data_IF_652326430871
#
_entry.id   IF_652326430871
#
_cell.length_a   1.000
_cell.length_b   1.000
_cell.length_c   1.000
_cell.angle_alpha   90.00
_cell.angle_beta   90.00
_cell.angle_gamma   90.00
#
_symmetry.space_group_name_H-M   'P 1'
#
loop_
_entity.id
_entity.type
_entity.pdbx_description
1 polymer ?
#
# COMPACT_ATOMS: atom_id res chain seq x y z
N UNK A 1 14.89 -46.09 -54.40
CA UNK A 1 13.58 -45.84 -54.82
C UNK A 1 12.96 -44.43 -53.73
N UNK A 2 12.51 -43.77 -54.62
CA UNK A 2 12.43 -42.73 -55.41
C UNK A 2 13.53 -42.09 -56.35
N UNK A 3 13.18 -41.55 -57.73
CA UNK A 3 14.49 -40.76 -58.44
C UNK A 3 13.72 -39.19 -58.60
N UNK A 4 14.69 -38.22 -58.33
CA UNK A 4 15.14 -37.39 -59.55
C UNK A 4 13.98 -36.76 -59.76
N UNK A 5 14.77 -35.09 -59.90
CA UNK A 5 15.15 -34.15 -60.63
C UNK A 5 13.75 -33.73 -61.58
N UNK A 6 13.45 -32.41 -61.97
CA UNK A 6 14.41 -30.95 -62.73
C UNK A 6 13.17 -29.72 -62.12
N UNK A 7 13.45 -28.31 -62.90
CA UNK A 7 14.47 -27.86 -62.93
C UNK A 7 14.38 -25.99 -63.06
N UNK A 8 15.24 -25.19 -63.51
CA UNK A 8 14.55 -24.03 -63.43
C UNK A 8 14.42 -23.50 -65.20
N UNK A 9 13.63 -22.76 -65.74
CA UNK A 9 13.82 -21.69 -66.61
C UNK A 9 13.01 -21.36 -67.10
N UNK A 10 12.70 -19.72 -67.99
CA UNK A 10 11.72 -19.08 -67.52
C UNK A 10 11.50 -18.34 -69.26
N UNK A 11 10.64 -18.39 -69.96
CA UNK A 11 9.88 -17.27 -71.17
C UNK A 11 8.53 -16.47 -70.89
N UNK A 12 7.91 -15.17 -70.66
CA UNK A 12 8.01 -14.14 -71.24
C UNK A 12 6.68 -14.07 -72.46
N UNK A 13 6.11 -13.22 -72.45
CA UNK A 13 5.20 -12.44 -73.65
C UNK A 13 4.77 -10.89 -72.84
N UNK A 14 4.67 -9.93 -73.37
CA UNK A 14 4.49 -8.53 -73.29
C UNK A 14 3.13 -7.91 -74.05
N UNK A 15 2.46 -6.99 -73.50
CA UNK A 15 2.65 -5.57 -74.06
C UNK A 15 1.63 -5.04 -73.86
N UNK A 16 1.70 -3.39 -73.68
CA UNK A 16 1.00 -2.37 -74.06
C UNK A 16 0.07 -1.39 -72.73
N UNK A 17 -0.40 -0.18 -72.81
CA UNK A 17 -1.11 0.60 -72.11
C UNK A 17 -1.81 0.55 -72.94
N UNK A 18 -2.96 1.20 -72.28
CA UNK A 18 -4.08 2.39 -73.03
C UNK A 18 -4.81 2.82 -71.39
N UNK A 19 -4.79 4.28 -70.98
CA UNK A 19 -6.09 4.86 -70.25
C UNK A 19 -7.23 4.54 -70.67
N UNK A 20 -8.49 4.88 -69.66
CA UNK A 20 -9.39 5.73 -69.76
C UNK A 20 -9.97 6.73 -68.61
N UNK A 21 -9.89 7.55 -68.78
CA UNK A 21 -11.00 8.93 -68.72
C UNK A 21 -11.67 8.74 -66.99
N UNK A 22 -11.45 9.76 -66.42
CA UNK A 22 -11.90 10.04 -65.06
C UNK A 22 -13.33 10.64 -65.24
N UNK A 23 -13.81 10.11 -64.35
CA UNK A 23 -15.67 11.16 -64.04
C UNK A 23 -15.58 12.26 -63.11
N UNK A 24 -15.59 13.01 -63.69
CA UNK A 24 -16.56 13.99 -62.63
C UNK A 24 -16.57 14.08 -60.93
N UNK A 25 -15.97 14.96 -60.52
CA UNK A 25 -16.08 14.96 -58.87
C UNK A 25 -17.38 15.72 -58.61
N UNK A 26 -18.72 14.67 -58.13
CA UNK A 26 -19.30 15.70 -57.17
C UNK A 26 -19.03 15.59 -55.97
N UNK A 27 -19.19 17.19 -55.22
CA UNK A 27 -18.56 18.12 -54.13
C UNK A 27 -19.53 17.35 -53.04
N UNK A 28 -19.56 15.83 -52.86
CA UNK A 28 -20.04 15.51 -51.58
C UNK A 28 -19.47 16.35 -50.06
N UNK A 29 -19.41 17.58 -49.39
CA UNK A 29 -19.18 17.61 -48.49
C UNK A 29 -19.85 16.71 -47.52
N UNK A 30 -18.79 15.60 -47.32
CA UNK A 30 -19.51 14.87 -45.98
C UNK A 30 -18.64 15.61 -44.97
N UNK A 31 -18.78 15.36 -43.33
CA UNK A 31 -17.56 15.79 -42.09
C UNK A 31 -17.04 14.50 -42.20
N UNK A 32 -15.99 14.88 -41.76
CA UNK A 32 -14.76 13.87 -41.37
C UNK A 32 -15.31 13.22 -40.16
N UNK A 33 -15.36 11.65 -40.32
CA UNK A 33 -16.23 10.77 -39.07
C UNK A 33 -15.78 11.24 -37.85
N UNK A 34 -16.71 11.77 -36.79
CA UNK A 34 -16.26 12.09 -35.82
C UNK A 34 -15.61 11.04 -34.59
N UNK A 35 -14.93 10.38 -34.85
CA UNK A 35 -14.31 9.53 -33.74
C UNK A 35 -14.73 9.49 -32.28
N UNK A 36 -16.05 10.22 -31.59
CA UNK A 36 -16.53 10.15 -30.60
C UNK A 36 -16.03 9.21 -29.69
N UNK A 37 -14.57 9.38 -29.29
CA UNK A 37 -14.24 8.56 -28.09
C UNK A 37 -14.94 8.71 -26.88
N UNK A 38 -16.01 8.40 -26.71
CA UNK A 38 -16.42 8.59 -24.91
C UNK A 38 -15.48 7.84 -24.75
N UNK A 39 -14.87 8.57 -23.67
CA UNK A 39 -13.84 8.01 -23.07
C UNK A 39 -14.35 7.22 -22.03
N UNK A 40 -14.83 5.64 -22.32
CA UNK A 40 -15.05 5.20 -21.44
C UNK A 40 -14.32 5.33 -19.71
N UNK A 41 -14.41 5.71 -18.72
CA UNK A 41 -13.86 6.03 -17.32
C UNK A 41 -13.21 4.12 -16.72
N UNK A 42 -12.02 4.07 -16.52
CA UNK A 42 -11.86 2.65 -15.95
C UNK A 42 -12.63 2.12 -15.10
N UNK A 43 -13.17 1.02 -14.90
CA UNK A 43 -14.29 0.38 -13.61
C UNK A 43 -13.32 0.88 -12.39
N UNK A 44 -13.60 0.90 -11.10
CA UNK A 44 -13.31 1.24 -10.16
C UNK A 44 -12.79 -0.14 -9.38
N UNK A 45 -11.55 0.18 -8.84
CA UNK A 45 -11.47 -1.00 -8.23
C UNK A 45 -11.70 -1.61 -7.12
N UNK A 46 -12.66 -2.82 -7.05
CA UNK A 46 -13.58 -3.57 -6.24
C UNK A 46 -12.42 -3.34 -5.07
N UNK A 47 -12.56 -3.23 -3.72
CA UNK A 47 -11.58 -3.24 -2.72
C UNK A 47 -12.35 -3.29 -1.53
N UNK A 48 -11.52 -4.18 -0.13
CA UNK A 48 -12.34 -4.52 1.20
C UNK A 48 -11.05 -3.98 2.14
N UNK A 49 -11.50 -2.75 3.13
CA UNK A 49 -10.69 -2.49 4.16
C UNK A 49 -11.02 -2.95 5.21
N UNK A 50 -10.47 -3.96 5.88
CA UNK A 50 -11.05 -4.14 7.19
C UNK A 50 -10.61 -3.80 9.06
N UNK A 51 -11.56 -2.70 9.37
CA UNK A 51 -10.49 -1.57 9.84
C UNK A 51 -10.62 -2.04 11.61
N UNK A 52 -9.51 -2.02 12.26
CA UNK A 52 -9.18 -2.03 13.56
C UNK A 52 -10.55 -1.33 14.38
N UNK A 53 -10.48 -1.23 15.91
CA UNK A 53 -11.58 -0.71 16.42
C UNK A 53 -10.94 0.83 16.73
N UNK A 54 -9.54 0.61 17.17
CA UNK A 54 -9.14 2.12 17.07
C UNK A 54 -7.69 2.25 15.66
N UNK A 55 -8.19 2.96 14.77
CA UNK A 55 -6.90 3.14 13.87
C UNK A 55 -6.33 4.56 13.86
N UNK A 56 -5.01 4.92 13.54
CA UNK A 56 -4.84 5.60 13.57
C UNK A 56 -5.13 7.18 12.92
N UNK A 57 -5.92 7.78 12.83
CA UNK A 57 -5.78 9.24 11.80
C UNK A 57 -5.30 9.23 10.85
N UNK A 58 -4.06 9.48 10.70
CA UNK A 58 -2.97 9.47 9.48
C UNK A 58 -3.21 8.28 8.60
N UNK A 59 -3.86 7.07 8.50
CA UNK A 59 -3.70 5.82 8.77
C UNK A 59 -5.23 6.24 7.36
N UNK A 60 -6.56 6.23 8.46
CA UNK A 60 -7.73 6.59 7.33
C UNK A 60 -7.68 7.85 6.19
N UNK A 61 -7.03 8.65 6.95
CA UNK A 61 -6.37 9.65 5.90
C UNK A 61 -5.75 9.42 4.83
N UNK A 62 -5.04 8.52 4.87
CA UNK A 62 -3.86 8.11 3.59
C UNK A 62 -5.00 6.88 3.10
N UNK A 63 -5.68 6.16 3.81
CA UNK A 63 -6.88 5.43 2.67
C UNK A 63 -7.67 6.07 2.36
N UNK A 64 -8.04 7.24 2.61
CA UNK A 64 -9.21 7.80 1.79
C UNK A 64 -8.66 8.70 0.59
N UNK A 65 -7.26 9.12 0.73
CA UNK A 65 -6.58 9.92 -0.16
C UNK A 65 -6.54 8.65 -1.44
N UNK A 66 -5.89 7.51 -1.24
CA UNK A 66 -5.49 6.24 -1.94
C UNK A 66 -6.43 5.72 -2.60
N UNK A 67 -8.32 5.76 -2.62
CA UNK A 67 -9.47 5.63 -2.73
C UNK A 67 -9.24 6.38 -3.51
N UNK A 68 -9.24 7.86 -4.10
CA UNK A 68 -9.62 8.89 -4.85
C UNK A 68 -8.78 8.64 -5.65
N UNK A 69 -7.00 8.38 -5.40
CA UNK A 69 -5.82 8.25 -6.35
C UNK A 69 -6.03 6.93 -6.68
N UNK A 70 -5.90 5.69 -6.28
CA UNK A 70 -6.24 4.47 -7.70
C UNK A 70 -7.17 4.21 -7.78
N UNK A 71 -8.54 5.09 -7.80
CA UNK A 71 -10.10 5.30 -8.04
C UNK A 71 -10.54 3.61 -7.77
N UNK A 72 -10.54 3.24 -6.09
CA UNK A 72 -10.80 2.16 -5.45
C UNK A 72 -12.31 2.56 -5.26
N UNK A 73 -13.03 1.31 -5.18
CA UNK A 73 -14.53 0.99 -4.82
C UNK A 73 -14.36 0.35 -3.72
N UNK A 74 -14.15 1.37 -2.47
CA UNK A 74 -13.56 0.81 -1.00
C UNK A 74 -14.88 0.74 -0.08
N UNK A 75 -15.02 -0.92 0.11
CA UNK A 75 -15.69 -1.52 1.36
C UNK A 75 -15.34 -1.64 2.56
N UNK A 76 -15.46 -0.95 3.50
CA UNK A 76 -15.06 -0.53 4.86
C UNK A 76 -16.18 -1.71 6.00
N UNK A 77 -15.01 -3.01 6.82
CA UNK A 77 -16.16 -3.72 7.83
C UNK A 77 -15.10 -3.61 9.13
N UNK A 78 -15.80 -3.37 10.18
CA UNK A 78 -15.27 -3.51 11.15
C UNK A 78 -15.37 -4.91 12.16
N UNK A 79 -13.77 -5.19 12.89
CA UNK A 79 -14.16 -6.80 13.69
C UNK A 79 -13.07 -8.14 13.28
N UNK A 80 -13.42 -8.78 13.68
CA UNK A 80 -12.78 -9.83 12.97
C UNK A 80 -12.49 -10.11 11.55
N UNK A 81 -11.16 -10.53 10.76
CA UNK A 81 -10.74 -10.68 9.58
C UNK A 81 -11.58 -11.06 9.14
N UNK A 82 -11.98 -12.90 9.89
CA UNK A 82 -12.51 -14.08 8.64
C UNK A 82 -14.46 -13.40 9.12
N UNK A 83 -14.68 -12.86 10.18
CA UNK A 83 -16.31 -12.54 9.79
C UNK A 83 -16.39 -11.12 9.01
N UNK A 84 -15.37 -10.23 9.23
CA UNK A 84 -15.19 -9.45 7.72
C UNK A 84 -15.55 -9.64 6.40
N UNK A 85 -14.46 -10.67 6.42
CA UNK A 85 -14.32 -11.37 5.24
C UNK A 85 -15.84 -12.36 4.76
N UNK A 86 -16.85 -13.33 5.59
CA UNK A 86 -17.70 -13.89 5.60
C UNK A 86 -19.34 -12.76 4.77
N UNK A 87 -19.22 -11.43 5.90
CA UNK A 87 -19.76 -10.33 5.73
C UNK A 87 -19.81 -9.90 4.07
N UNK A 88 -18.55 -9.80 3.88
CA UNK A 88 -18.60 -9.14 2.24
C UNK A 88 -18.42 -9.89 1.48
N UNK A 89 -18.37 -11.30 1.79
CA UNK A 89 -18.23 -12.18 0.55
C UNK A 89 -19.87 -12.96 0.35
N UNK A 90 -20.92 -12.75 1.76
CA UNK A 90 -22.02 -13.19 1.69
C UNK A 90 -22.50 -14.54 1.96
N UNK A 91 -21.13 -15.16 2.68
CA UNK A 91 -20.79 -16.68 3.47
C UNK A 91 -21.50 -17.00 4.30
N UNK A 92 -21.98 -15.42 5.38
CA UNK A 92 -22.52 -15.73 6.95
C UNK A 92 -24.06 -15.71 6.35
N UNK A 93 -24.50 -16.07 8.21
CA UNK A 93 -25.97 -15.70 8.32
C UNK A 93 -25.69 -14.01 8.42
N UNK A 94 -27.03 -13.43 8.22
CA UNK A 94 -27.13 -11.90 8.23
C UNK A 94 -27.14 -11.51 9.54
N UNK A 95 -27.13 -11.88 10.55
CA UNK A 95 -27.57 -11.68 12.08
C UNK A 95 -26.69 -11.29 12.75
N UNK A 96 -25.70 -10.95 12.71
CA UNK A 96 -24.82 -10.18 14.01
C UNK A 96 -23.39 -9.33 13.18
N UNK A 97 -23.56 -9.09 11.95
CA UNK A 97 -22.76 -8.20 11.43
C UNK A 97 -23.04 -6.52 12.11
N UNK A 98 -22.51 -6.42 12.83
CA UNK A 98 -22.59 -4.75 13.38
C UNK A 98 -21.47 -3.84 12.09
N UNK A 99 -22.88 -3.44 10.88
CA UNK A 99 -22.34 -2.91 9.75
C UNK A 99 -21.96 -1.85 10.21
N UNK A 100 -21.12 -1.48 9.64
CA UNK A 100 -20.04 0.00 9.63
C UNK A 100 -21.69 1.23 8.97
N UNK A 101 -21.55 2.27 9.26
CA UNK A 101 -22.40 3.04 8.75
C UNK A 101 -22.28 3.43 7.17
N UNK A 102 -20.85 2.80 6.38
CA UNK A 102 -20.63 2.60 5.11
C UNK A 102 -21.27 1.66 4.75
N UNK A 103 -21.15 0.36 5.05
CA UNK A 103 -21.79 -1.09 4.47
C UNK A 103 -23.96 -0.58 4.05
N UNK A 104 -24.32 0.26 4.64
CA UNK A 104 -25.88 0.96 4.49
C UNK A 104 -25.63 1.33 2.78
N UNK A 105 -24.94 1.82 2.39
CA UNK A 105 -25.00 2.67 1.05
C UNK A 105 -24.81 1.48 -0.03
N UNK A 106 -24.25 0.35 0.19
CA UNK A 106 -24.61 -1.04 -0.88
C UNK A 106 -25.60 -1.81 -0.51
N UNK A 107 -26.34 -1.53 0.57
CA UNK A 107 -27.38 -2.48 0.99
C UNK A 107 -28.62 -2.18 0.56
N UNK A 108 -28.67 -0.77 0.37
CA UNK A 108 -29.90 0.50 0.03
C UNK A 108 -29.80 -0.46 -1.81
N UNK A 109 -31.16 -0.87 -1.92
CA UNK A 109 -31.78 -1.46 -3.19
C UNK A 109 -31.75 -3.15 -3.33
N UNK A 110 -31.82 -3.66 -2.49
CA UNK A 110 -32.20 -5.33 -2.83
C UNK A 110 -31.15 -5.86 -3.08
N UNK A 111 -29.62 -5.64 -3.06
CA UNK A 111 -28.76 -6.10 -3.64
C UNK A 111 -28.06 -7.23 -2.69
N UNK A 112 -27.33 -8.39 -3.35
CA UNK A 112 -26.05 -9.35 -2.75
C UNK A 112 -25.28 -8.83 -2.03
N UNK A 113 -24.42 -9.64 -1.42
CA UNK A 113 -23.25 -9.26 -0.70
C UNK A 113 -22.21 -8.52 -2.05
N UNK A 114 -21.64 -7.43 -1.27
CA UNK A 114 -20.64 -6.44 -1.81
C UNK A 114 -19.52 -7.15 -2.50
N UNK A 115 -19.42 -8.51 -2.07
CA UNK A 115 -17.77 -9.39 -2.56
C UNK A 115 -18.80 -10.79 -3.10
N UNK A 116 -19.83 -10.56 -3.87
CA UNK A 116 -20.74 -11.43 -4.78
C UNK A 116 -19.52 -12.22 -5.70
N UNK A 117 -19.60 -12.69 -6.22
CA UNK A 117 -18.99 -13.64 -7.33
C UNK A 117 -17.35 -13.02 -7.13
N UNK A 118 -16.72 -12.96 -6.37
CA UNK A 118 -15.34 -12.79 -6.00
C UNK A 118 -15.11 -14.25 -6.15
N UNK A 119 -13.87 -14.65 -6.65
CA UNK A 119 -13.51 -16.04 -6.25
C UNK A 119 -11.84 -15.64 -6.19
N UNK A 120 -11.13 -14.59 -6.04
CA UNK A 120 -9.83 -14.60 -5.54
C UNK A 120 -9.55 -12.77 -5.15
N UNK A 121 -8.49 -12.80 -4.30
CA UNK A 121 -8.34 -11.61 -3.09
C UNK A 121 -7.03 -11.14 -3.12
N UNK A 122 -6.31 -10.38 -3.85
CA UNK A 122 -5.10 -9.78 -3.67
C UNK A 122 -4.67 -9.28 -2.24
N UNK A 123 -3.63 -9.39 -1.62
CA UNK A 123 -3.26 -9.52 -0.16
C UNK A 123 -1.64 -9.05 -0.11
N UNK A 124 -1.43 -7.88 0.34
CA UNK A 124 0.36 -7.63 0.24
C UNK A 124 0.92 -8.02 1.61
N UNK A 125 0.27 -9.25 1.71
CA UNK A 125 1.27 -10.42 3.08
C UNK A 125 2.51 -10.79 2.05
N UNK A 126 3.33 -11.38 3.15
CA UNK A 126 5.25 -10.86 3.07
C UNK A 126 5.06 -12.05 4.11
N UNK A 127 6.32 -13.25 3.37
CA UNK A 127 6.58 -14.24 4.37
C UNK A 127 7.16 -14.02 5.22
N UNK A 128 7.60 -12.79 5.81
CA UNK A 128 8.32 -12.00 7.37
C UNK A 128 7.36 -11.88 7.67
N UNK A 129 6.27 -12.01 7.59
CA UNK A 129 4.62 -11.43 8.43
C UNK A 129 4.42 -12.51 9.09
N UNK A 130 3.71 -12.15 10.86
CA UNK A 130 3.34 -13.03 11.29
C UNK A 130 2.34 -14.20 11.07
N UNK A 131 2.67 -15.67 11.11
CA UNK A 131 2.25 -16.81 10.57
C UNK A 131 1.91 -17.39 9.36
N UNK A 132 2.98 -16.38 7.98
CA UNK A 132 2.76 -16.75 6.52
C UNK A 132 3.95 -17.13 6.34
N UNK A 133 5.11 -17.65 6.62
CA UNK A 133 6.58 -18.27 6.31
C UNK A 133 6.25 -19.14 5.31
N UNK A 134 5.21 -20.02 5.43
CA UNK A 134 4.35 -21.27 4.47
C UNK A 134 3.74 -21.09 3.44
N UNK A 135 3.51 -19.83 2.89
CA UNK A 135 2.76 -19.33 2.00
C UNK A 135 3.28 -19.13 0.84
N UNK A 136 2.28 -19.07 -0.28
CA UNK A 136 3.01 -19.59 -1.53
C UNK A 136 1.87 -17.97 -2.23
N UNK A 137 2.34 -18.19 -3.69
CA UNK A 137 2.02 -16.90 -4.33
C UNK A 137 -0.47 -16.86 -4.88
N UNK A 138 0.10 -18.23 -4.36
CA UNK A 138 -2.17 -18.32 -4.89
C UNK A 138 -2.13 -19.23 -3.95
N UNK A 139 -3.03 -19.40 -2.45
CA UNK A 139 -3.70 -20.18 -1.80
C UNK A 139 -4.78 -20.24 -1.15
N UNK A 140 -5.73 -20.98 -1.37
CA UNK A 140 -7.12 -20.94 -0.89
C UNK A 140 -7.25 -20.56 0.41
N UNK A 141 -8.14 -20.15 0.99
CA UNK A 141 -8.62 -19.79 2.33
C UNK A 141 -8.67 -21.13 3.37
N UNK A 142 -8.54 -21.37 4.92
CA UNK A 142 -8.26 -22.31 5.35
C UNK A 142 -9.24 -23.13 5.86
N UNK A 143 -9.36 -24.27 6.30
CA UNK A 143 -11.27 -24.63 6.72
C UNK A 143 -11.53 -23.93 7.86
N UNK A 144 -12.73 -23.42 7.13
CA UNK A 144 -13.72 -22.83 8.50
C UNK A 144 -13.42 -21.99 8.03
N UNK A 145 -12.78 -21.20 7.13
CA UNK A 145 -13.19 -19.63 6.58
C UNK A 145 -13.56 -19.94 5.41
N UNK A 146 -14.17 -18.70 4.89
CA UNK A 146 -15.28 -18.30 3.36
C UNK A 146 -14.14 -18.57 2.30
N UNK A 147 -14.51 -19.83 1.86
CA UNK A 147 -13.76 -20.31 0.46
C UNK A 147 -13.50 -19.50 -0.48
N UNK A 148 -12.48 -18.82 -0.85
CA UNK A 148 -11.77 -17.43 -1.77
C UNK A 148 -10.37 -18.16 -1.45
N UNK A 149 -9.90 -17.76 -3.24
CA UNK A 149 -7.91 -17.85 -3.17
C UNK A 149 -7.39 -16.28 -2.89
N UNK A 150 -7.02 -16.20 -1.72
CA UNK A 150 -5.87 -15.73 -2.16
C UNK A 150 -4.59 -15.28 -2.70
N UNK A 151 -4.34 -14.16 -3.10
CA UNK A 151 -2.90 -13.92 -4.14
C UNK A 151 -2.58 -12.99 -3.44
N UNK A 152 -0.87 -13.86 -3.57
CA UNK A 152 0.24 -12.14 -2.64
C UNK A 152 1.50 -12.19 -3.68
N UNK A 153 1.39 -10.95 -4.47
CA UNK A 153 2.34 -10.68 -5.68
C UNK A 153 3.29 -10.99 -5.04
N UNK A 154 3.91 -9.75 -3.33
CA UNK A 154 4.80 -9.61 -3.22
C UNK A 154 5.44 -10.74 -1.66
N UNK A 155 5.13 -12.05 -2.02
CA UNK A 155 4.78 -12.74 -1.12
C UNK A 155 6.55 -13.35 -0.94
N UNK A 156 7.18 -12.70 -0.91
CA UNK A 156 9.03 -13.12 -0.99
C UNK A 156 10.09 -11.80 -0.91
N UNK A 157 9.11 -10.89 -1.19
CA UNK A 157 9.43 -9.18 -1.26
C UNK A 157 10.55 -9.37 0.36
N UNK A 158 11.28 -8.56 0.36
CA UNK A 158 12.03 -8.09 1.66
C UNK A 158 12.30 -6.91 2.02
N UNK A 159 12.28 -6.38 3.58
CA UNK A 159 12.03 -5.43 4.06
C UNK A 159 12.29 -3.51 2.69
N UNK A 160 13.47 -3.85 2.50
CA UNK A 160 14.67 -3.45 1.75
C UNK A 160 13.65 -3.06 0.51
N UNK A 161 13.64 -4.20 -0.40
CA UNK A 161 12.63 -3.86 -1.65
C UNK A 161 11.31 -3.07 -1.75
N UNK A 162 10.82 -3.60 -0.87
CA UNK A 162 9.77 -2.34 -0.52
C UNK A 162 9.95 -0.94 -0.34
N UNK A 163 10.78 -0.64 0.27
CA UNK A 163 11.17 0.91 0.84
C UNK A 163 11.80 1.01 -0.61
N UNK A 164 12.63 0.33 -1.19
CA UNK A 164 13.42 0.41 -2.49
C UNK A 164 12.67 1.05 -3.89
N UNK A 165 11.45 0.37 -3.52
CA UNK A 165 10.57 0.41 -4.72
C UNK A 165 9.31 1.66 -4.58
N UNK A 166 9.28 1.52 -3.21
CA UNK A 166 8.06 2.81 -2.64
C UNK A 166 9.09 4.42 -3.06
N UNK A 167 9.82 4.73 -2.59
CA UNK A 167 11.17 5.91 -2.83
C UNK A 167 11.68 5.40 -4.74
N UNK A 168 11.72 4.74 -5.13
CA UNK A 168 12.13 4.86 -6.53
C UNK A 168 10.82 5.07 -6.96
N UNK A 169 10.16 5.05 -7.08
CA UNK A 169 8.73 5.25 -8.04
C UNK A 169 7.68 6.49 -7.32
N UNK A 170 8.40 6.92 -6.28
CA UNK A 170 7.64 7.98 -5.47
C UNK A 170 5.97 7.50 -5.01
N UNK A 171 6.07 6.22 -4.62
CA UNK A 171 4.70 6.14 -4.61
C UNK A 171 4.19 6.30 -2.51
N UNK A 172 3.36 6.59 -3.00
CA UNK A 172 2.69 7.70 -1.38
C UNK A 172 2.75 6.52 -0.54
N UNK A 173 2.75 6.69 1.12
CA UNK A 173 2.38 6.36 1.68
C UNK A 173 2.07 6.81 3.01
N UNK A 174 1.85 5.98 4.56
CA UNK A 174 1.49 6.81 5.45
C UNK A 174 2.10 7.58 6.26
N UNK A 175 2.54 9.18 6.46
CA UNK A 175 3.07 10.00 7.26
C UNK A 175 3.51 9.36 8.51
N UNK A 176 3.45 7.94 9.50
CA UNK A 176 4.01 7.79 10.25
C UNK A 176 4.97 6.44 10.04
N UNK A 177 5.27 6.64 8.56
CA UNK A 177 6.68 6.02 8.36
C UNK A 177 7.32 6.97 8.81
N UNK A 178 7.56 8.04 8.41
CA UNK A 178 8.31 9.04 8.27
C UNK A 178 8.91 9.74 9.62
N UNK A 179 7.59 9.04 10.87
CA UNK A 179 8.15 9.66 11.54
C UNK A 179 8.46 8.36 12.48
N UNK A 180 9.01 7.06 11.76
CA UNK A 180 10.11 5.78 12.81
C UNK A 180 9.25 4.96 12.93
N UNK A 181 7.88 4.92 12.84
CA UNK A 181 6.88 3.49 12.97
C UNK A 181 7.11 2.73 11.68
N UNK A 182 7.53 1.23 11.75
CA UNK A 182 8.16 0.44 10.84
C UNK A 182 6.92 -0.83 10.83
N UNK A 183 5.67 -0.74 11.40
CA UNK A 183 4.57 -1.49 11.10
C UNK A 183 3.62 -1.18 12.28
N UNK A 184 2.54 -0.73 11.34
CA UNK A 184 1.50 -0.64 11.83
C UNK A 184 0.11 -1.03 11.76
N UNK A 185 -0.51 -0.57 13.19
CA UNK A 185 -1.33 -1.56 13.87
C UNK A 185 -3.29 -0.70 14.52
N UNK A 186 -3.10 -1.50 15.59
CA UNK A 186 -4.03 0.13 16.14
C UNK A 186 -2.85 0.89 17.51
N UNK A 187 -3.51 2.65 17.62
CA UNK A 187 -3.21 2.98 18.76
C UNK A 187 -2.34 2.45 20.03
N UNK A 188 -3.03 1.71 20.01
CA UNK A 188 -3.01 0.93 21.77
C UNK A 188 -1.89 -0.13 21.42
N UNK A 189 -1.52 -0.91 20.01
CA UNK A 189 -0.49 -1.62 20.28
C UNK A 189 0.70 -1.78 18.97
N UNK A 190 0.86 -0.42 19.01
CA UNK A 190 1.46 0.16 18.12
C UNK A 190 2.69 1.92 18.78
N UNK A 191 4.23 1.55 18.30
CA UNK A 191 4.93 2.32 18.80
C UNK A 191 5.82 2.57 17.49
N UNK A 192 6.87 3.83 17.85
CA UNK A 192 7.52 4.35 16.78
C UNK A 192 8.85 2.64 17.14
N UNK A 193 9.63 3.19 16.19
CA UNK A 193 10.53 1.63 16.21
C UNK A 193 11.96 1.88 17.08
N UNK A 194 12.11 1.27 18.25
CA UNK A 194 13.67 1.75 19.40
C UNK A 194 13.98 2.06 18.29
N UNK A 195 15.24 1.36 16.96
CA UNK A 195 16.00 0.82 16.28
C UNK A 195 15.90 2.44 15.89
N UNK A 196 14.90 3.12 15.60
CA UNK A 196 14.96 4.02 14.85
C UNK A 196 15.60 5.78 15.65
N UNK A 197 15.51 5.32 16.84
CA UNK A 197 15.81 6.31 17.98
C UNK A 197 16.81 7.35 17.62
N UNK A 198 16.50 9.02 17.65
CA UNK A 198 18.04 9.67 17.78
C UNK A 198 18.40 9.62 18.49
N UNK A 199 19.09 9.17 19.19
CA UNK A 199 20.02 9.64 20.46
C UNK A 199 21.35 10.32 20.09
N UNK A 200 21.38 11.73 20.63
CA UNK A 200 23.08 12.30 20.86
C UNK A 200 24.21 12.10 20.62
N UNK A 201 24.14 10.25 20.91
CA UNK A 201 25.90 10.08 21.24
C UNK A 201 25.86 9.04 20.22
N UNK A 202 24.62 8.59 19.88
CA UNK A 202 24.77 7.62 18.40
C UNK A 202 25.37 8.04 17.02
N UNK A 203 26.66 6.81 16.92
CA UNK A 203 27.02 7.21 15.24
C UNK A 203 25.91 7.25 14.59
N UNK A 204 25.98 7.34 13.31
CA UNK A 204 24.89 7.21 12.19
C UNK A 204 25.37 5.95 11.93
N UNK A 205 24.17 4.57 11.36
CA UNK A 205 24.52 3.99 10.96
C UNK A 205 25.54 3.81 10.02
N UNK A 206 26.27 3.06 9.21
CA UNK A 206 26.94 3.08 8.27
C UNK A 206 26.49 3.29 7.09
N UNK A 207 26.93 4.22 6.07
CA UNK A 207 26.05 4.58 5.21
C UNK A 207 25.91 3.33 3.95
N UNK A 208 25.09 2.25 3.82
CA UNK A 208 25.12 1.90 2.61
C UNK A 208 25.13 2.29 1.05
N UNK A 209 26.20 2.32 0.85
CA UNK A 209 26.81 2.94 -0.38
C UNK A 209 25.76 3.10 -1.60
N UNK A 210 24.33 3.58 -1.51
CA UNK A 210 23.99 3.66 -3.00
C UNK A 210 23.16 5.30 -3.42
N UNK A 211 23.73 5.49 -4.71
CA UNK A 211 23.53 7.27 -4.84
C UNK A 211 22.19 7.18 -5.18
N UNK A 212 21.34 7.64 -4.03
CA UNK A 212 20.07 8.16 -4.06
C UNK A 212 20.22 9.19 -4.68
N UNK A 213 18.65 9.78 -5.79
CA UNK A 213 18.52 11.05 -6.26
C UNK A 213 17.87 11.80 -4.83
N UNK A 214 18.67 13.20 -4.95
CA UNK A 214 17.70 13.81 -4.55
C UNK A 214 16.13 14.41 -4.47
N UNK A 215 15.20 13.42 -3.91
CA UNK A 215 14.28 13.93 -3.41
C UNK A 215 13.26 15.56 -3.75
N UNK A 216 12.62 16.22 -4.75
CA UNK A 216 12.09 17.42 -4.48
C UNK A 216 11.22 17.70 -3.14
N UNK A 217 11.11 18.91 -2.94
CA UNK A 217 10.78 19.16 -1.56
C UNK A 217 9.27 18.81 -1.17
N UNK A 218 8.47 17.91 -0.96
CA UNK A 218 7.40 17.94 -0.18
C UNK A 218 7.55 19.27 0.43
N UNK A 219 6.13 19.78 0.80
CA UNK A 219 5.55 20.86 1.55
C UNK A 219 5.73 20.06 2.98
N UNK A 220 6.68 19.43 3.30
CA UNK A 220 6.79 19.57 4.92
C UNK A 220 7.02 21.09 5.56
N UNK A 221 5.73 20.51 6.59
CA UNK A 221 5.80 22.10 7.58
C UNK A 221 6.74 21.93 8.48
N UNK A 222 8.22 22.98 7.82
CA UNK A 222 9.52 22.98 8.91
C UNK A 222 9.20 22.40 10.27
N UNK A 223 9.81 21.22 10.80
CA UNK A 223 9.99 21.18 11.81
C UNK A 223 10.44 22.58 12.82
N UNK A 224 9.30 23.01 13.93
CA UNK A 224 9.96 23.57 14.73
C UNK A 224 10.90 23.14 15.63
N UNK A 225 11.55 24.68 15.01
CA UNK A 225 13.55 25.03 16.23
C UNK A 225 13.65 23.97 17.45
N UNK A 226 14.87 23.36 17.54
CA UNK A 226 14.48 22.69 18.72
C UNK A 226 14.96 24.35 19.77
N UNK A 227 14.70 24.31 21.13
CA UNK A 227 15.07 25.68 21.66
C UNK A 227 14.34 26.78 21.81
N UNK A 228 13.32 26.95 20.80
CA UNK A 228 12.30 28.10 20.99
C UNK A 228 11.58 28.17 22.17
N UNK A 229 11.47 29.12 23.36
CA UNK A 229 10.98 29.44 24.45
C UNK A 229 9.14 29.60 24.23
N UNK A 230 8.52 29.53 24.77
CA UNK A 230 7.10 30.29 25.03
C UNK A 230 7.12 31.62 25.78
N UNK A 231 6.97 32.48 25.21
CA UNK A 231 7.26 34.07 26.08
C UNK A 231 6.41 34.03 26.79
N UNK A 232 5.13 32.95 26.97
CA UNK A 232 3.75 32.76 27.76
C UNK A 232 3.80 32.22 28.77
N UNK A 233 4.81 31.47 28.99
CA UNK A 233 4.76 29.93 29.71
C UNK A 233 5.96 29.73 30.72
N UNK A 234 7.40 30.12 30.09
CA UNK A 234 8.40 29.80 30.50
C UNK A 234 8.92 28.13 30.76
N UNK A 235 8.02 27.39 30.20
CA UNK A 235 7.75 26.02 30.39
C UNK A 235 9.02 25.33 29.03
N UNK A 236 9.95 24.40 29.41
CA UNK A 236 11.03 23.58 28.79
C UNK A 236 10.48 22.69 28.56
N UNK A 237 9.69 22.90 27.33
CA UNK A 237 9.03 21.45 26.51
C UNK A 237 9.86 20.57 26.33
N UNK A 238 10.01 19.28 27.42
CA UNK A 238 10.96 18.72 26.74
C UNK A 238 10.48 17.91 25.06
N UNK A 239 11.47 18.17 24.36
CA UNK A 239 10.90 17.88 22.85
C UNK A 239 11.16 16.42 22.79
N UNK A 240 10.19 15.58 22.35
CA UNK A 240 9.54 14.13 22.25
C UNK A 240 10.70 13.56 21.38
N UNK A 241 11.27 12.44 21.66
CA UNK A 241 12.37 11.80 21.37
C UNK A 241 12.30 11.76 19.57
N UNK A 242 13.32 12.29 18.70
CA UNK A 242 13.48 12.15 17.26
C UNK A 242 13.48 10.84 16.92
N UNK A 243 12.71 10.53 15.70
CA UNK A 243 13.30 9.40 15.18
C UNK A 243 13.54 9.40 13.84
N UNK A 244 14.75 8.53 12.89
CA UNK A 244 14.45 8.32 11.84
C UNK A 244 13.58 7.80 11.27
N UNK A 245 13.26 8.20 9.42
CA UNK A 245 12.58 7.62 8.73
C UNK A 245 12.55 5.75 9.15
N UNK A 246 10.97 5.34 8.35
CA UNK A 246 10.95 3.83 8.73
C UNK A 246 11.89 3.17 6.87
N UNK A 247 12.24 4.40 6.14
CA UNK A 247 12.79 3.37 5.16
C UNK A 247 14.56 3.33 5.67
N UNK A 248 14.59 3.72 6.45
CA UNK A 248 16.05 3.75 7.09
C UNK A 248 16.50 2.41 8.44
N UNK A 249 15.28 1.56 8.48
CA UNK A 249 15.92 0.80 9.54
C UNK A 249 16.63 -0.44 8.75
N UNK A 250 17.57 -1.12 9.32
CA UNK A 250 18.77 -1.70 8.51
C UNK A 250 18.46 -2.94 8.68
N UNK A 251 17.83 -3.69 10.11
CA UNK A 251 17.64 -5.30 10.33
C UNK A 251 16.02 -5.04 10.31
N UNK A 252 15.65 -5.86 9.52
CA UNK A 252 14.21 -6.70 9.30
C UNK A 252 13.36 -7.43 10.27
N UNK A 253 14.36 -7.86 11.29
CA UNK A 253 13.84 -9.04 12.17
C UNK A 253 13.13 -7.95 13.00
N UNK A 254 13.95 -6.71 13.40
CA UNK A 254 13.14 -5.72 13.77
C UNK A 254 12.42 -4.97 13.12
N UNK A 255 11.45 -5.09 11.94
CA UNK A 255 10.30 -4.56 11.81
C UNK A 255 9.13 -4.22 12.58
N UNK A 256 8.87 -5.63 13.21
CA UNK A 256 7.99 -5.33 14.18
C UNK A 256 8.24 -5.03 15.52
N UNK A 257 9.70 -4.43 15.80
CA UNK A 257 9.85 -4.37 17.31
C UNK A 257 8.90 -2.56 17.65
N UNK A 258 8.57 -2.41 17.14
CA UNK A 258 7.56 -1.17 17.69
C UNK A 258 5.76 -1.80 18.00
N UNK A 259 5.41 -3.05 17.96
CA UNK A 259 4.35 -3.68 18.42
C UNK A 259 4.27 -4.48 19.80
N UNK A 260 3.23 -4.05 20.34
CA UNK A 260 3.13 -4.58 21.43
C UNK A 260 2.44 -3.34 22.67
N UNK A 261 1.92 -4.06 23.80
CA UNK A 261 1.30 -3.56 24.63
C UNK A 261 1.50 -2.22 25.29
N UNK A 262 3.18 -2.32 24.85
CA UNK A 262 3.71 -1.51 26.17
C UNK A 262 4.63 -1.02 25.39
N UNK A 263 5.64 0.30 25.27
CA UNK A 263 6.49 0.85 25.03
C UNK A 263 7.57 0.22 24.63
N UNK A 264 8.59 -0.42 23.94
CA UNK A 264 9.99 -0.87 23.82
C UNK A 264 10.93 -0.21 24.04
N UNK A 265 11.05 1.22 24.05
CA UNK A 265 11.79 2.24 23.62
C UNK A 265 12.73 1.90 24.88
N UNK A 266 12.34 1.86 26.47
CA UNK A 266 12.67 2.05 27.58
C UNK A 266 13.64 0.61 28.08
N UNK A 267 13.16 -0.46 27.41
CA UNK A 267 13.52 -1.81 27.78
C UNK A 267 14.87 -2.09 26.52
N UNK A 268 14.45 -1.34 25.32
CA UNK A 268 15.67 -1.25 24.56
C UNK A 268 17.01 -0.66 24.70
N UNK A 269 16.64 0.83 25.32
CA UNK A 269 17.82 1.95 25.91
C UNK A 269 18.41 0.83 26.83
N UNK A 270 17.98 0.16 27.56
CA UNK A 270 18.45 -0.50 29.33
C UNK A 270 19.42 -1.87 28.18
N UNK A 271 19.28 -2.37 27.18
CA UNK A 271 19.70 -4.03 26.74
C UNK A 271 21.02 -3.46 25.55
N UNK A 272 20.65 -2.44 25.05
CA UNK A 272 21.11 -1.45 24.39
C UNK A 272 22.80 -1.03 24.83
N UNK A 273 22.78 0.00 25.92
CA UNK A 273 23.33 0.54 26.48
C UNK A 273 23.79 0.58 28.14
N UNK A 274 23.22 -0.10 28.51
CA UNK A 274 22.88 -0.20 29.90
C UNK A 274 22.68 0.72 31.01
N UNK A 275 21.61 1.67 29.85
CA UNK A 275 21.02 2.87 31.19
C UNK A 275 20.39 2.04 31.49
N UNK A 276 20.26 1.73 33.13
CA UNK A 276 19.06 1.53 33.67
C UNK A 276 17.68 2.52 33.60
N UNK A 277 16.49 1.72 33.93
CA UNK A 277 15.16 2.83 33.70
C UNK A 277 15.22 3.46 35.12
N UNK A 278 15.84 4.83 35.06
CA UNK A 278 15.98 6.05 35.73
C UNK A 278 15.03 6.97 35.21
N UNK A 279 13.86 7.15 35.03
CA UNK A 279 12.92 8.17 34.97
C UNK A 279 11.41 7.29 35.88
N UNK A 280 11.64 7.32 36.70
CA UNK A 280 10.45 7.25 37.91
C UNK A 280 10.30 8.51 37.81
N UNK A 281 8.55 8.47 36.97
CA UNK A 281 7.74 10.13 37.28
C UNK A 281 7.31 10.27 38.57
N UNK A 282 8.19 10.93 39.24
CA UNK A 282 7.41 11.45 40.48
C UNK A 282 6.19 11.88 40.44
N UNK A 283 5.20 11.02 41.06
CA UNK A 283 4.02 11.38 41.03
C UNK A 283 3.45 12.34 42.38
N UNK A 284 3.59 13.71 40.85
CA UNK A 284 2.97 15.06 41.92
C UNK A 284 1.79 14.75 42.50
N UNK A 285 1.41 14.39 43.45
CA UNK A 285 0.38 14.55 44.52
C UNK A 285 0.14 15.61 45.55
N UNK A 286 -0.43 16.62 46.07
CA UNK A 286 -0.59 17.46 46.57
C UNK A 286 -0.28 16.54 48.25
#
# INVERSE_FOLDING_TARGET
MHHSAHSSSAATIATKESDPEAPSASSSNLPPPQLTCAASSLPKLRSIYITSDHPFPEIEEFVEESCVRYNLDLVRIGGDIKEALATYLGTSSLSEARASMHLAKHVEQGKTAPGEGIKAIVMGTRKTDPYSGNLDYSVRTDAGWPDVLRIHPIINWTYAEIWQFMLRFNVPYCSLYDEGYTSLGSIYNTWRNPALLVHPHLPPPPSSTSSSPSLPPTLSLAPVKPGEKCDACGVVHSSAPAYRPAHELQDEESERAGRGKVDPTPAYLASRFGLSAGLSLESSGP
#
